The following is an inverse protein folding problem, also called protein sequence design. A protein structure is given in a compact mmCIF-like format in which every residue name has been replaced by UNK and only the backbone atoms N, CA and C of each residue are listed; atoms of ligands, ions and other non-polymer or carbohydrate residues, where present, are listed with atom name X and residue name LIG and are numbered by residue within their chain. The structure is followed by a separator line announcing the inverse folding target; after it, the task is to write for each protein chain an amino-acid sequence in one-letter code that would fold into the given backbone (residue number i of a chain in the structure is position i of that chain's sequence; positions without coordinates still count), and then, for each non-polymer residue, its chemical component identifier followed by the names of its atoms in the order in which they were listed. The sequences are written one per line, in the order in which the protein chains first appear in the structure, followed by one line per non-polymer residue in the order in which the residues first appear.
data_IF_930870314839
#
_entry.id   IF_930870314839
#
_cell.length_a   1.000
_cell.length_b   1.000
_cell.length_c   1.000
_cell.angle_alpha   90.00
_cell.angle_beta   90.00
_cell.angle_gamma   90.00
#
_symmetry.space_group_name_H-M   'P 1'
#
loop_
_entity.id
_entity.type
_entity.pdbx_description
1 polymer ?
#
# COMPACT_ATOMS: atom_id res chain seq x y z
N UNK A 1 -4.40 -1.25 -28.36
CA UNK A 1 -4.83 0.51 -27.54
C UNK A 1 -4.53 0.31 -25.77
N UNK A 2 -3.70 0.35 -25.44
CA UNK A 2 -3.09 0.50 -24.41
C UNK A 2 -4.11 1.75 -24.05
N UNK A 3 -4.67 1.63 -22.49
CA UNK A 3 -5.36 1.93 -21.44
C UNK A 3 -4.59 2.89 -20.66
N UNK A 4 -4.08 4.02 -21.25
CA UNK A 4 -3.44 4.32 -20.21
C UNK A 4 -3.98 5.11 -18.59
N UNK A 5 -4.02 4.42 -17.94
CA UNK A 5 -4.70 5.05 -16.94
C UNK A 5 -4.14 5.95 -16.26
N UNK A 6 -4.77 7.10 -15.90
CA UNK A 6 -3.84 8.38 -15.33
C UNK A 6 -3.16 7.90 -13.90
N UNK A 7 -1.72 8.21 -13.57
CA UNK A 7 -1.10 7.30 -12.52
C UNK A 7 -2.09 8.37 -11.04
N UNK A 8 -2.63 6.78 -10.48
CA UNK A 8 -3.67 7.03 -9.90
C UNK A 8 -2.44 7.35 -8.59
N UNK A 9 -2.28 8.51 -7.90
CA UNK A 9 -1.77 8.74 -6.87
C UNK A 9 -2.36 9.17 -5.09
N UNK A 10 -1.95 7.96 -4.24
CA UNK A 10 -2.71 8.06 -3.57
C UNK A 10 -1.30 8.55 -2.08
N UNK A 11 -1.56 9.94 -1.60
CA UNK A 11 -1.03 10.28 -0.86
C UNK A 11 -1.32 9.98 0.56
N UNK A 12 -0.20 9.14 1.23
CA UNK A 12 -0.65 9.04 2.84
C UNK A 12 0.46 9.61 3.64
N UNK A 13 0.14 11.08 4.47
CA UNK A 13 0.85 12.28 5.89
C UNK A 13 1.19 10.27 6.97
N UNK A 14 2.08 10.58 6.74
CA UNK A 14 3.06 9.50 7.73
C UNK A 14 2.42 9.52 9.32
N UNK A 15 1.76 10.88 10.05
CA UNK A 15 0.71 10.74 11.05
C UNK A 15 -0.47 10.26 10.82
N UNK A 16 -1.27 10.15 9.82
CA UNK A 16 -1.99 8.60 9.95
C UNK A 16 -1.86 7.65 10.08
N UNK A 17 -0.61 7.28 10.17
CA UNK A 17 -0.21 5.66 9.58
C UNK A 17 -0.66 4.95 11.23
N UNK A 18 -0.80 4.40 11.09
CA UNK A 18 -1.04 3.44 12.37
C UNK A 18 -0.14 2.49 12.66
N UNK A 19 -0.62 1.63 11.78
CA UNK A 19 0.79 0.32 11.22
C UNK A 19 1.39 0.18 9.73
N UNK A 20 2.19 -0.52 9.92
CA UNK A 20 2.98 -0.89 8.71
C UNK A 20 3.23 -2.88 8.88
N UNK A 21 2.93 -3.58 8.07
CA UNK A 21 2.93 -5.01 8.21
C UNK A 21 3.26 -5.55 6.99
N UNK A 22 4.41 -6.33 6.91
CA UNK A 22 4.47 -7.58 5.52
C UNK A 22 3.04 -8.67 5.62
N UNK A 23 2.33 -8.54 4.69
CA UNK A 23 1.97 -9.71 4.15
C UNK A 23 2.44 -10.57 3.35
N UNK A 24 2.10 -11.69 3.04
CA UNK A 24 2.43 -12.43 1.93
C UNK A 24 1.74 -12.09 0.79
N UNK A 25 1.65 -12.78 -0.20
CA UNK A 25 1.22 -12.29 -1.66
C UNK A 25 -0.12 -12.32 -1.21
N UNK A 26 -0.65 -11.47 -2.58
CA UNK A 26 -2.26 -11.58 -2.74
C UNK A 26 -2.66 -12.70 -3.49
N UNK A 27 -3.71 -13.30 -3.78
CA UNK A 27 -4.54 -13.97 -3.64
C UNK A 27 -4.50 -13.64 -5.31
N UNK A 28 -4.35 -14.66 -6.20
CA UNK A 28 -4.36 -14.88 -7.63
C UNK A 28 -5.86 -13.92 -7.83
N UNK A 29 -6.54 -14.05 -7.45
CA UNK A 29 -7.78 -13.54 -7.99
C UNK A 29 -8.22 -11.95 -7.64
N UNK A 30 -7.38 -11.77 -7.00
CA UNK A 30 -7.27 -10.14 -6.71
C UNK A 30 -7.04 -9.63 -8.01
N UNK A 31 -6.42 -9.70 -8.90
CA UNK A 31 -6.25 -9.01 -9.85
C UNK A 31 -4.96 -8.71 -10.50
N UNK A 32 -4.39 -7.30 -11.26
CA UNK A 32 -3.68 -6.40 -11.42
C UNK A 32 -3.88 -5.15 -11.43
N UNK A 33 -3.07 -4.71 -10.98
CA UNK A 33 -3.28 -3.36 -10.89
C UNK A 33 -3.49 -2.42 -9.98
N UNK A 34 -4.66 -1.33 -9.88
CA UNK A 34 -5.68 -0.36 -8.55
C UNK A 34 -6.32 -1.17 -8.64
N UNK A 35 -7.03 -1.64 -7.05
CA UNK A 35 -8.04 -2.20 -7.03
C UNK A 35 -8.87 -1.70 -5.62
N UNK A 36 -10.12 -1.35 -5.75
CA UNK A 36 -10.68 -0.65 -4.74
C UNK A 36 -11.70 -2.02 -4.31
N UNK A 37 -11.60 -2.47 -2.79
CA UNK A 37 -12.39 -3.47 -2.08
C UNK A 37 -12.95 -2.77 -0.81
N UNK A 38 -13.84 -1.91 -0.98
CA UNK A 38 -14.34 -1.06 0.02
C UNK A 38 -13.99 0.16 0.47
N UNK A 39 -12.80 -0.16 1.80
CA UNK A 39 -12.39 0.79 2.82
C UNK A 39 -10.66 0.54 2.27
N UNK A 40 -10.30 -0.50 1.03
CA UNK A 40 -8.81 -0.84 0.93
C UNK A 40 -8.52 -0.25 -0.35
N UNK A 41 -7.41 -0.15 -0.37
CA UNK A 41 -7.02 0.43 -1.68
C UNK A 41 -5.76 -0.65 -2.16
N UNK A 42 -5.60 -1.25 -3.29
CA UNK A 42 -4.51 -1.97 -3.30
C UNK A 42 -3.78 -2.00 -4.96
N UNK A 43 -2.21 -1.68 -4.84
CA UNK A 43 -2.06 -1.66 -5.94
C UNK A 43 -1.13 -2.94 -6.27
N UNK A 44 -1.62 -3.95 -6.78
CA UNK A 44 -0.63 -5.09 -7.17
C UNK A 44 0.11 -5.16 -8.44
N UNK A 45 1.38 -4.55 -8.38
CA UNK A 45 1.81 -4.68 -9.51
C UNK A 45 2.60 -5.96 -9.87
N UNK A 46 2.51 -6.95 -8.85
CA UNK A 46 3.50 -8.26 -9.15
C UNK A 46 2.59 -9.38 -8.10
N UNK A 47 3.17 -10.82 -8.32
CA UNK A 47 2.87 -11.39 -7.47
C UNK A 47 4.27 -11.73 -6.71
N UNK A 48 4.19 -10.65 -5.06
CA UNK A 48 4.86 -10.69 -4.49
C UNK A 48 4.61 -10.57 -3.12
N UNK A 49 5.49 -10.40 -2.01
CA UNK A 49 5.13 -9.84 -0.49
C UNK A 49 4.64 -8.87 -0.72
N UNK A 50 3.66 -8.11 0.13
CA UNK A 50 3.23 -7.23 -0.27
C UNK A 50 3.23 -6.03 1.36
N UNK A 51 3.08 -4.91 1.31
CA UNK A 51 3.15 -4.05 2.36
C UNK A 51 1.84 -3.59 2.72
N UNK A 52 1.29 -3.55 3.97
CA UNK A 52 0.20 -3.15 4.20
C UNK A 52 0.30 -1.76 5.29
N UNK A 53 -0.28 -0.97 4.86
CA UNK A 53 -0.38 0.59 5.46
C UNK A 53 -2.05 0.45 5.92
N UNK A 54 -1.96 0.73 7.56
CA UNK A 54 -2.99 0.59 8.45
C UNK A 54 -3.28 2.28 8.52
N UNK A 55 -4.37 2.99 8.29
CA UNK A 55 -4.26 4.20 8.52
C UNK A 55 -5.26 4.66 9.93
N UNK A 56 -5.46 5.08 10.55
CA UNK A 56 -6.07 5.90 11.79
C UNK A 56 -7.19 7.07 10.73
N UNK A 57 -7.31 7.71 10.22
CA UNK A 57 -7.99 8.54 9.36
C UNK A 57 -8.21 8.25 7.54
N UNK A 58 -9.39 9.23 7.20
CA UNK A 58 -9.56 8.77 5.60
C UNK A 58 -10.53 7.94 5.35
N UNK A 59 -10.75 8.03 3.97
CA UNK A 59 -11.61 6.78 3.35
C UNK A 59 -11.30 5.83 2.87
N UNK A 60 -9.43 5.26 2.41
CA UNK A 60 -9.06 4.16 2.45
C UNK A 60 -8.87 4.11 3.67
N UNK A 61 -8.90 3.19 4.76
CA UNK A 61 -7.94 2.63 5.80
C UNK A 61 -7.27 2.07 5.96
N UNK A 62 -7.40 1.25 4.78
CA UNK A 62 -5.90 -0.16 4.20
C UNK A 62 -5.69 0.66 2.84
N UNK A 63 -4.07 0.56 2.56
CA UNK A 63 -3.51 0.54 1.47
C UNK A 63 -2.74 -0.46 1.44
N UNK A 64 -2.88 -1.20 0.75
CA UNK A 64 -1.27 -2.10 0.44
C UNK A 64 -0.73 -2.39 -1.02
N UNK A 65 0.50 -2.51 -1.34
CA UNK A 65 1.04 -2.29 -2.13
C UNK A 65 1.74 -3.12 -2.59
N UNK A 66 2.74 -3.94 -3.42
CA UNK A 66 3.49 -4.87 -3.94
C UNK A 66 5.19 -4.16 -3.75
N UNK A 67 5.97 -3.57 -3.08
CA UNK A 67 7.20 -2.93 -3.48
C UNK A 67 8.33 -3.96 -3.75
N UNK A 68 9.21 -3.81 -4.23
CA UNK A 68 10.33 -4.22 -5.02
C UNK A 68 11.47 -5.14 -3.68
N UNK A 69 11.55 -4.16 -2.85
CA UNK A 69 11.95 -4.70 -1.55
C UNK A 69 10.50 -4.28 -0.17
N UNK A 70 10.16 -5.02 0.12
CA UNK A 70 9.13 -5.14 0.91
C UNK A 70 9.84 -4.77 2.54
N UNK A 71 10.45 -5.34 2.82
CA UNK A 71 11.38 -4.91 4.21
C UNK A 71 12.24 -3.57 4.50
N UNK A 72 12.79 -3.46 3.19
CA UNK A 72 12.94 -2.14 3.30
C UNK A 72 12.36 -0.86 2.96
N UNK A 73 11.27 -1.75 2.26
CA UNK A 73 10.34 -0.28 1.98
C UNK A 73 9.88 0.07 3.99
N UNK A 74 9.47 -1.11 4.29
CA UNK A 74 8.74 -1.06 5.69
C UNK A 74 9.56 -0.25 6.77
N UNK A 75 10.55 -0.69 6.61
CA UNK A 75 11.89 -0.16 7.87
C UNK A 75 12.25 1.58 7.15
N UNK A 76 11.95 2.07 6.10
CA UNK A 76 12.14 3.22 5.43
C UNK A 76 10.83 3.92 5.82
N UNK A 77 9.57 3.13 6.02
CA UNK A 77 8.47 3.99 6.81
C UNK A 77 8.57 3.83 8.04
N UNK A 78 9.15 2.91 8.92
CA UNK A 78 9.15 2.65 10.14
C UNK A 78 9.94 4.01 10.83
N UNK A 79 11.30 4.37 10.10
CA UNK A 79 11.91 5.23 10.35
C UNK A 79 11.44 6.49 10.25
N UNK A 80 10.82 7.14 9.13
CA UNK A 80 9.85 8.35 9.24
C UNK A 80 8.55 8.01 9.58
N UNK A 81 8.33 7.39 10.46
CA UNK A 81 7.01 7.63 11.57
C UNK A 81 8.11 8.13 12.65
N UNK A 82 8.92 7.30 13.35
CA UNK A 82 9.58 7.94 14.35
C UNK A 82 9.99 9.76 14.17
N UNK A 83 10.46 9.56 13.04
CA UNK A 83 10.88 11.42 12.95
C UNK A 83 9.69 12.45 12.70
N UNK A 84 8.28 11.66 12.97
CA UNK A 84 7.25 12.94 13.00
C UNK A 84 7.23 13.02 14.38
N UNK A 85 6.96 14.67 14.99
CA UNK A 85 6.69 14.45 16.09
C UNK A 85 5.17 14.81 16.86
#
# INVERSE_FOLDING_TARGET
MAVTYPPFKYHIPFSEIRSVELMGKFPWYTGWGLRIQGRKLLFVGKHGRSVVITKETGFFRTVALVPENPEEFRRRIEISIEQVP
#
